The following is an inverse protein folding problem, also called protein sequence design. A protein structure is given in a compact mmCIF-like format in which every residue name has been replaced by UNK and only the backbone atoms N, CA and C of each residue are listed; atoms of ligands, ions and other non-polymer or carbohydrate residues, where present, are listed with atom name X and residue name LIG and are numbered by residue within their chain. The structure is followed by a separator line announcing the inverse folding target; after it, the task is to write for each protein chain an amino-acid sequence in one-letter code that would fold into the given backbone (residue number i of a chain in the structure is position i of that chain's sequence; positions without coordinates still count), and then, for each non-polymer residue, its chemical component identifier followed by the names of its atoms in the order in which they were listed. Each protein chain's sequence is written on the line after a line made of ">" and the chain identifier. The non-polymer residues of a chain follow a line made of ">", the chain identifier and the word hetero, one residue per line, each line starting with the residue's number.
data_IF_697252350165
#
_entry.id   IF_697252350165
#
_cell.length_a   1.000
_cell.length_b   1.000
_cell.length_c   1.000
_cell.angle_alpha   90.00
_cell.angle_beta   90.00
_cell.angle_gamma   90.00
#
_symmetry.space_group_name_H-M   'P 1'
#
loop_
_entity.id
_entity.type
_entity.pdbx_description
1 polymer ?
#
# COMPACT_ATOMS: atom_id res chain seq x y z
N UNK A 1 11.28 -7.01 96.60
CA UNK A 1 11.55 -8.21 95.74
C UNK A 1 9.98 -7.69 94.32
N UNK A 2 10.90 -8.11 93.60
CA UNK A 2 10.17 -7.51 92.17
C UNK A 2 9.15 -8.53 92.31
N UNK A 3 7.66 -8.65 91.94
CA UNK A 3 7.09 -9.98 91.60
C UNK A 3 7.38 -10.14 89.84
N UNK A 4 7.41 -11.79 89.88
CA UNK A 4 7.82 -12.75 88.80
C UNK A 4 6.49 -12.70 88.18
N UNK A 5 6.45 -12.05 86.84
CA UNK A 5 5.53 -11.53 85.66
C UNK A 5 5.06 -13.38 85.36
N UNK A 6 3.70 -13.31 85.21
CA UNK A 6 2.94 -15.04 85.47
C UNK A 6 2.91 -15.38 83.64
N UNK A 7 3.80 -16.13 83.37
CA UNK A 7 4.34 -17.15 82.31
C UNK A 7 3.12 -17.05 81.57
N UNK A 8 1.63 -17.81 82.25
CA UNK A 8 0.92 -18.37 81.52
C UNK A 8 -0.45 -16.94 81.84
N UNK A 9 -0.75 -16.24 80.81
CA UNK A 9 -2.35 -15.38 81.31
C UNK A 9 -3.46 -16.16 80.26
N UNK A 10 -4.56 -16.83 81.29
CA UNK A 10 -5.68 -16.81 80.33
C UNK A 10 -6.33 -15.59 79.85
N UNK A 11 -6.69 -15.54 78.48
CA UNK A 11 -7.23 -14.24 78.57
C UNK A 11 -8.96 -14.45 79.04
N UNK A 12 -9.40 -13.38 79.83
CA UNK A 12 -10.89 -13.29 79.85
C UNK A 12 -11.53 -13.70 79.05
N UNK A 13 -12.91 -14.53 79.46
CA UNK A 13 -14.01 -14.54 78.51
C UNK A 13 -15.01 -13.66 78.19
N UNK A 14 -14.64 -13.08 77.00
CA UNK A 14 -15.88 -11.89 76.39
C UNK A 14 -17.04 -12.52 76.11
N UNK A 15 -18.06 -12.29 76.63
CA UNK A 15 -19.69 -12.85 75.78
C UNK A 15 -20.02 -12.35 74.64
N UNK A 16 -20.40 -12.91 73.95
CA UNK A 16 -20.40 -12.28 72.21
C UNK A 16 -19.36 -12.79 71.12
N UNK A 17 -17.82 -12.62 72.05
CA UNK A 17 -16.86 -12.96 71.18
C UNK A 17 -16.49 -14.19 70.38
N UNK A 18 -16.05 -14.76 69.75
CA UNK A 18 -15.61 -16.62 68.74
C UNK A 18 -14.26 -16.57 70.39
N UNK A 19 -14.95 -17.97 70.43
CA UNK A 19 -13.48 -18.31 71.33
C UNK A 19 -12.70 -18.33 70.89
N UNK A 20 -11.26 -17.83 72.00
CA UNK A 20 -9.87 -17.78 70.82
C UNK A 20 -9.40 -19.45 71.03
N UNK A 21 -8.75 -19.52 70.07
CA UNK A 21 -8.06 -21.10 69.95
C UNK A 21 -6.86 -21.46 70.63
N UNK A 22 -6.95 -22.43 71.10
CA UNK A 22 -5.96 -23.27 71.84
C UNK A 22 -4.64 -22.41 72.11
N UNK A 23 -3.97 -21.97 73.28
CA UNK A 23 -2.35 -21.82 72.74
C UNK A 23 -1.41 -22.86 72.31
N UNK A 24 -1.74 -24.11 72.09
CA UNK A 24 -1.04 -25.09 71.48
C UNK A 24 -2.24 -25.58 70.12
N UNK A 25 -2.82 -24.73 69.53
CA UNK A 25 -3.15 -24.74 68.54
C UNK A 25 -2.13 -24.11 67.25
N UNK A 26 -1.77 -25.16 65.85
CA UNK A 26 -0.78 -24.87 65.35
C UNK A 26 -1.52 -24.33 63.97
N UNK A 27 -1.14 -22.82 63.63
CA UNK A 27 -2.10 -22.54 62.73
C UNK A 27 -1.47 -23.18 61.20
N UNK A 28 -2.05 -23.96 60.32
CA UNK A 28 -1.00 -24.60 59.00
C UNK A 28 -1.98 -23.51 58.00
N UNK A 29 -2.71 -22.55 58.20
CA UNK A 29 -3.19 -21.54 57.20
C UNK A 29 -1.85 -20.66 56.77
N UNK A 30 -1.05 -21.06 55.73
CA UNK A 30 -0.10 -20.36 55.04
C UNK A 30 -0.47 -19.89 53.49
N UNK A 31 -0.26 -18.76 53.02
CA UNK A 31 -1.12 -18.23 51.25
C UNK A 31 0.95 -18.40 50.79
N UNK A 32 1.14 -18.84 50.24
CA UNK A 32 1.73 -18.94 48.66
C UNK A 32 1.61 -18.21 47.32
N UNK A 33 2.12 -17.36 47.27
CA UNK A 33 2.18 -16.12 46.21
C UNK A 33 2.76 -17.04 44.72
N UNK A 34 2.70 -17.28 43.88
CA UNK A 34 3.23 -17.96 42.59
C UNK A 34 4.31 -16.34 41.53
N UNK A 35 5.56 -16.81 41.94
CA UNK A 35 6.32 -15.47 41.14
C UNK A 35 6.07 -16.00 39.55
N UNK A 36 4.98 -15.39 38.71
CA UNK A 36 4.65 -15.15 37.13
C UNK A 36 6.04 -14.31 36.59
N UNK A 37 7.07 -15.40 36.11
CA UNK A 37 7.92 -14.68 35.27
C UNK A 37 7.39 -14.25 33.67
N UNK A 38 7.69 -13.15 33.31
CA UNK A 38 7.13 -12.64 32.24
C UNK A 38 8.40 -13.70 30.95
N UNK A 39 7.68 -14.14 30.26
CA UNK A 39 8.17 -15.05 29.03
C UNK A 39 9.36 -13.97 28.27
N UNK A 40 10.56 -14.39 28.57
CA UNK A 40 11.29 -13.55 27.53
C UNK A 40 11.88 -14.52 26.24
N UNK A 41 10.45 -13.90 25.42
CA UNK A 41 10.88 -14.81 24.15
C UNK A 41 11.93 -15.01 23.32
N UNK A 42 12.60 -15.67 23.40
CA UNK A 42 13.86 -16.10 22.74
C UNK A 42 13.63 -16.76 21.55
N UNK A 43 12.10 -17.18 20.99
CA UNK A 43 11.32 -17.63 20.40
C UNK A 43 10.18 -17.49 20.08
N UNK A 44 9.86 -16.13 19.74
CA UNK A 44 8.65 -15.70 19.35
C UNK A 44 8.55 -16.26 17.69
N UNK A 45 7.49 -17.51 17.90
CA UNK A 45 6.94 -17.77 16.78
C UNK A 45 6.40 -16.65 15.65
N UNK A 46 5.73 -15.56 16.30
CA UNK A 46 4.86 -14.64 15.18
C UNK A 46 6.44 -13.43 15.23
N UNK A 47 6.81 -13.53 14.00
CA UNK A 47 8.06 -12.62 13.81
C UNK A 47 7.17 -11.09 13.10
N UNK A 48 5.49 -11.51 12.82
CA UNK A 48 5.00 -9.73 12.48
C UNK A 48 5.06 -9.30 13.54
N UNK A 49 4.60 -10.12 14.76
CA UNK A 49 4.00 -9.68 15.94
C UNK A 49 5.92 -9.15 16.97
N UNK A 50 6.69 -9.52 16.88
CA UNK A 50 7.99 -8.73 17.10
C UNK A 50 8.22 -7.23 16.05
N UNK A 51 8.35 -7.17 14.87
CA UNK A 51 8.25 -6.57 14.01
C UNK A 51 7.79 -5.21 14.64
N UNK A 52 6.00 -5.69 14.61
CA UNK A 52 5.38 -4.40 15.28
C UNK A 52 5.60 -3.80 16.23
N UNK A 53 6.35 -4.68 17.51
CA UNK A 53 6.39 -3.87 18.58
C UNK A 53 8.31 -2.52 18.34
N UNK A 54 8.67 -3.79 17.70
CA UNK A 54 10.04 -2.98 16.92
C UNK A 54 10.30 -2.08 16.27
N UNK A 55 9.37 -1.56 15.37
CA UNK A 55 9.25 -0.94 14.54
C UNK A 55 9.86 0.29 14.18
N UNK A 56 10.40 0.66 15.83
CA UNK A 56 11.23 1.57 15.63
C UNK A 56 13.07 1.55 16.09
N UNK A 57 12.47 0.26 16.33
CA UNK A 57 14.46 -0.34 16.17
C UNK A 57 15.48 -0.16 15.20
N UNK A 58 16.75 -0.39 15.35
CA UNK A 58 17.59 -0.43 14.09
C UNK A 58 17.84 -1.30 13.68
N UNK A 59 17.93 -0.88 12.19
CA UNK A 59 17.74 -0.93 10.62
C UNK A 59 18.33 -2.67 10.45
N UNK A 60 19.31 -3.30 11.12
CA UNK A 60 19.98 -4.98 10.94
C UNK A 60 18.67 -5.29 11.79
N UNK A 61 18.33 -5.48 13.15
CA UNK A 61 17.08 -5.82 13.84
C UNK A 61 15.93 -5.74 12.05
N UNK A 62 15.64 -4.85 11.83
CA UNK A 62 14.14 -5.04 10.97
C UNK A 62 14.45 -5.37 9.99
N UNK A 63 15.77 -5.65 9.43
CA UNK A 63 16.14 -6.86 8.41
C UNK A 63 16.10 -8.03 8.51
N UNK A 64 16.57 -8.09 9.93
CA UNK A 64 16.58 -9.67 10.30
C UNK A 64 15.03 -10.18 10.73
N UNK A 65 14.34 -9.32 10.93
CA UNK A 65 12.51 -9.74 10.90
C UNK A 65 12.35 -10.02 9.70
N UNK A 66 12.27 -8.78 8.88
CA UNK A 66 11.93 -9.06 7.71
C UNK A 66 12.58 -10.58 6.88
N UNK A 67 13.72 -10.52 6.98
CA UNK A 67 14.63 -12.05 6.23
C UNK A 67 13.19 -13.33 7.13
N UNK A 68 13.32 -13.16 8.39
CA UNK A 68 12.55 -14.45 9.05
C UNK A 68 11.45 -14.57 8.20
N UNK A 69 10.59 -13.08 7.59
CA UNK A 69 9.09 -13.20 7.57
C UNK A 69 9.07 -13.54 6.25
N UNK A 70 9.98 -13.50 5.28
CA UNK A 70 10.17 -13.79 4.16
C UNK A 70 10.15 -15.23 3.91
N UNK A 71 11.31 -16.00 4.70
CA UNK A 71 11.79 -17.14 4.53
C UNK A 71 10.60 -18.32 5.37
N UNK A 72 9.95 -17.86 6.42
CA UNK A 72 9.33 -18.80 7.09
C UNK A 72 8.05 -18.42 7.74
N UNK A 73 7.90 -16.91 7.78
CA UNK A 73 6.39 -16.69 7.82
C UNK A 73 4.91 -16.92 7.34
N UNK A 74 5.82 -15.89 5.77
CA UNK A 74 4.62 -16.14 4.79
C UNK A 74 4.54 -17.73 3.84
N UNK A 75 4.98 -18.62 4.68
CA UNK A 75 5.37 -19.78 3.97
C UNK A 75 4.22 -20.58 4.91
N UNK A 76 4.26 -20.14 6.17
CA UNK A 76 3.47 -21.15 7.24
C UNK A 76 2.09 -20.63 7.67
N UNK A 77 1.61 -19.02 7.45
CA UNK A 77 1.13 -18.11 8.19
C UNK A 77 0.15 -17.48 7.32
N UNK A 78 -1.38 -17.70 7.41
CA UNK A 78 -2.45 -16.96 6.69
C UNK A 78 -2.03 -15.74 6.21
N UNK A 79 -1.89 -14.32 5.36
CA UNK A 79 -1.53 -13.15 5.54
C UNK A 79 -3.22 -12.66 6.00
N UNK A 80 -3.12 -12.06 6.52
CA UNK A 80 -4.08 -11.02 7.32
C UNK A 80 -3.73 -9.45 7.14
N UNK A 81 -4.66 -8.77 7.30
CA UNK A 81 -4.93 -7.18 7.56
C UNK A 81 -3.54 -6.82 8.28
N UNK A 82 -3.23 -7.26 9.75
CA UNK A 82 -2.33 -6.46 10.16
C UNK A 82 -0.88 -7.14 10.10
N UNK A 83 -0.98 -8.20 9.63
CA UNK A 83 0.39 -8.32 8.69
C UNK A 83 0.71 -7.19 7.42
N UNK A 84 -0.58 -7.11 6.97
CA UNK A 84 -0.01 -5.87 5.70
C UNK A 84 0.20 -4.81 5.97
N UNK A 85 -1.06 -4.69 7.49
CA UNK A 85 -0.44 -2.67 7.73
C UNK A 85 0.81 -2.55 8.41
N UNK A 86 1.24 -3.66 9.00
CA UNK A 86 3.03 -3.94 9.71
C UNK A 86 3.77 -3.45 8.58
N UNK A 87 3.89 -4.29 7.26
CA UNK A 87 4.90 -4.11 5.99
C UNK A 87 4.20 -3.02 5.54
N UNK A 88 3.31 -2.46 5.70
CA UNK A 88 2.58 -0.98 4.60
C UNK A 88 3.52 0.06 5.01
N UNK A 89 3.83 0.24 6.57
CA UNK A 89 4.36 0.84 7.15
C UNK A 89 5.90 1.21 7.06
N UNK A 90 6.43 0.11 6.84
CA UNK A 90 7.94 0.44 6.35
C UNK A 90 8.19 0.34 4.88
N UNK A 91 7.30 0.73 3.79
CA UNK A 91 7.21 1.30 2.64
C UNK A 91 8.07 2.08 3.00
N UNK A 92 7.48 3.54 4.02
CA UNK A 92 7.94 5.00 4.64
C UNK A 92 9.46 5.05 5.20
N UNK A 93 10.17 3.94 5.28
CA UNK A 93 11.39 3.89 6.65
C UNK A 93 12.28 4.38 5.59
N UNK A 94 13.49 5.30 6.51
CA UNK A 94 13.79 6.00 6.46
C UNK A 94 15.04 5.02 5.22
N UNK A 95 15.49 3.89 6.03
CA UNK A 95 16.51 3.19 5.62
C UNK A 95 16.27 2.20 4.15
N UNK A 96 16.93 2.54 2.92
CA UNK A 96 16.95 1.93 1.38
C UNK A 96 16.05 0.09 1.78
N UNK A 97 17.42 -0.71 2.33
CA UNK A 97 17.29 -1.80 2.49
C UNK A 97 15.92 -2.34 3.26
N UNK A 98 15.71 -1.40 4.31
CA UNK A 98 14.53 -2.09 4.63
C UNK A 98 13.30 -1.73 3.80
N UNK A 99 13.20 -1.04 3.20
CA UNK A 99 11.78 -0.58 2.10
C UNK A 99 12.11 -1.78 0.78
N UNK A 100 13.18 -1.90 0.79
CA UNK A 100 13.23 -2.76 -0.69
C UNK A 100 13.46 -4.43 0.04
N UNK A 101 13.68 -4.46 1.79
CA UNK A 101 12.90 -5.84 2.01
C UNK A 101 11.58 -6.02 2.39
N UNK A 102 11.12 -4.88 2.66
CA UNK A 102 9.37 -4.56 2.86
C UNK A 102 8.79 -5.24 1.56
N UNK A 103 8.99 -4.24 0.53
CA UNK A 103 8.25 -4.64 -0.81
C UNK A 103 8.59 -6.02 -1.40
N UNK A 104 9.48 -6.68 -1.13
CA UNK A 104 9.66 -7.56 -1.71
C UNK A 104 9.01 -9.00 -0.45
N UNK A 105 8.59 -8.82 0.61
CA UNK A 105 7.81 -9.34 1.88
C UNK A 105 5.96 -9.10 0.65
N UNK A 106 5.95 -7.81 0.93
CA UNK A 106 4.50 -7.81 0.26
C UNK A 106 3.86 -8.72 -1.27
N UNK A 107 5.07 -8.32 -2.17
CA UNK A 107 5.19 -8.99 -3.01
C UNK A 107 5.02 -10.18 -3.08
N UNK A 108 5.83 -10.76 -1.88
CA UNK A 108 5.60 -12.58 -1.96
C UNK A 108 4.17 -12.66 -1.37
N UNK A 109 3.95 -11.76 -0.50
CA UNK A 109 2.37 -12.34 0.17
C UNK A 109 1.11 -11.85 -0.56
N UNK A 110 1.61 -11.23 -1.69
CA UNK A 110 0.15 -10.91 -2.74
C UNK A 110 0.54 -11.97 -3.96
N UNK A 111 1.70 -12.53 -4.22
CA UNK A 111 1.80 -13.47 -5.63
C UNK A 111 1.12 -14.93 -4.91
N UNK A 112 1.49 -15.06 -3.49
CA UNK A 112 0.38 -16.19 -2.41
C UNK A 112 -1.02 -16.30 -2.46
N UNK A 113 -1.50 -15.15 -2.04
CA UNK A 113 -2.83 -14.83 -2.32
C UNK A 113 -2.95 -15.17 -3.87
N UNK A 114 -2.59 -14.37 -4.58
CA UNK A 114 -3.10 -15.22 -5.86
C UNK A 114 -3.29 -16.39 -6.54
N UNK A 115 -1.94 -16.95 -5.79
CA UNK A 115 -1.73 -18.22 -6.03
C UNK A 115 -2.79 -19.62 -5.63
N UNK A 116 -3.40 -18.92 -4.53
CA UNK A 116 -4.32 -19.38 -3.84
C UNK A 116 -5.96 -18.83 -4.08
N UNK A 117 -6.37 -17.85 -5.16
CA UNK A 117 -7.48 -17.71 -5.47
C UNK A 117 -7.76 -16.83 -4.55
N UNK A 118 -7.38 -16.43 -3.67
CA UNK A 118 -7.95 -14.98 -2.62
C UNK A 118 -7.71 -13.53 -3.16
N UNK A 119 -8.62 -13.31 -3.40
CA UNK A 119 -8.64 -11.37 -3.31
C UNK A 119 -7.88 -10.80 -2.73
N UNK A 120 -7.10 -9.66 -3.32
CA UNK A 120 -6.24 -8.96 -2.88
C UNK A 120 -6.66 -7.77 -2.21
N UNK A 121 -8.04 -7.73 -3.17
CA UNK A 121 -8.86 -6.01 -2.72
C UNK A 121 -9.04 -6.19 -1.27
N UNK A 122 -9.31 -6.69 -0.11
CA UNK A 122 -9.27 -6.06 1.03
C UNK A 122 -8.29 -5.41 1.48
N UNK A 123 -7.19 -6.07 1.38
CA UNK A 123 -5.88 -5.37 1.69
C UNK A 123 -5.44 -3.60 0.82
N UNK A 124 -5.92 -3.78 -0.33
CA UNK A 124 -5.72 -2.83 -1.22
C UNK A 124 -5.67 -1.08 -0.37
N UNK A 125 -7.40 -1.11 0.54
CA UNK A 125 -7.49 0.76 1.11
C UNK A 125 -6.02 0.06 2.07
N UNK A 126 -5.36 -0.25 2.73
CA UNK A 126 -4.31 -0.17 4.07
C UNK A 126 -3.39 0.31 3.29
N UNK A 127 -2.88 -0.73 1.75
CA UNK A 127 -1.51 -0.92 1.19
C UNK A 127 -1.13 0.70 0.29
N UNK A 128 -2.43 0.81 -0.76
CA UNK A 128 -2.42 2.17 -1.29
C UNK A 128 -3.04 3.51 -0.06
N UNK A 129 -3.15 3.69 0.99
CA UNK A 129 -3.37 4.81 1.75
C UNK A 129 -1.49 5.07 2.62
N UNK A 130 -0.54 4.31 2.45
CA UNK A 130 1.01 3.91 2.69
C UNK A 130 1.54 4.56 1.19
N UNK A 131 1.02 3.41 0.15
CA UNK A 131 1.61 4.56 -0.73
C UNK A 131 1.01 5.39 -1.45
N UNK A 132 0.10 5.88 -1.23
CA UNK A 132 -0.51 7.75 -1.16
C UNK A 132 0.51 8.59 -1.16
N UNK A 133 0.92 8.52 0.66
CA UNK A 133 1.47 8.92 0.94
C UNK A 133 3.11 9.07 0.59
N UNK A 134 4.02 7.66 0.27
CA UNK A 134 5.02 7.71 -0.42
C UNK A 134 4.90 7.82 -1.85
N UNK A 135 4.26 7.85 -2.68
CA UNK A 135 4.34 8.72 -3.99
C UNK A 135 4.39 10.49 -3.60
N UNK A 136 3.57 10.98 -2.75
CA UNK A 136 3.97 12.18 -2.59
C UNK A 136 5.08 12.53 -1.36
N UNK A 137 6.17 11.84 -1.23
CA UNK A 137 6.98 12.06 -0.17
C UNK A 137 7.98 12.83 -0.78
N UNK A 138 9.00 13.72 0.52
CA UNK A 138 9.65 14.28 0.11
C UNK A 138 11.05 13.49 -0.42
N UNK A 139 11.60 12.52 0.23
CA UNK A 139 12.67 11.97 -0.20
C UNK A 139 11.94 10.73 -1.46
N UNK A 140 12.70 11.20 -3.03
CA UNK A 140 12.96 10.77 -4.30
C UNK A 140 13.23 9.45 -3.93
N UNK A 141 14.06 8.89 -3.49
CA UNK A 141 14.14 6.83 -3.03
C UNK A 141 12.89 6.58 -2.78
N UNK A 142 12.07 6.86 -1.52
CA UNK A 142 10.56 6.97 -0.72
C UNK A 142 10.03 6.69 -2.41
N UNK A 143 9.91 8.09 -2.78
CA UNK A 143 9.11 8.32 -4.42
C UNK A 143 9.13 6.85 -5.28
N UNK A 144 10.28 7.18 -5.90
CA UNK A 144 10.69 5.61 -6.48
C UNK A 144 9.64 4.51 -5.78
N UNK A 145 10.47 4.09 -4.77
CA UNK A 145 9.97 2.80 -4.63
C UNK A 145 8.77 2.30 -4.38
N UNK A 146 7.38 3.83 -3.93
CA UNK A 146 6.54 3.40 -4.01
C UNK A 146 6.23 3.15 -5.52
N UNK A 147 6.11 4.09 -6.16
CA UNK A 147 6.02 3.92 -7.59
C UNK A 147 5.98 2.69 -8.52
N UNK A 148 7.31 1.53 -7.74
CA UNK A 148 7.76 0.26 -8.43
C UNK A 148 6.56 -0.77 -7.78
N UNK A 149 6.23 -0.35 -6.07
CA UNK A 149 5.19 -1.76 -5.66
C UNK A 149 3.64 -0.96 -6.54
N UNK A 150 3.57 0.55 -6.33
CA UNK A 150 1.85 0.70 -7.08
C UNK A 150 2.31 0.32 -8.55
N UNK A 151 3.05 0.47 -9.50
CA UNK A 151 3.41 -0.32 -10.44
C UNK A 151 2.61 -1.67 -10.65
N UNK A 152 3.34 -2.44 -9.52
CA UNK A 152 3.37 -4.01 -9.60
C UNK A 152 1.46 -4.34 -9.10
N UNK A 153 1.33 -3.46 -8.23
CA UNK A 153 -0.14 -3.58 -7.68
C UNK A 153 -1.14 -3.63 -8.11
N UNK A 154 -1.09 -2.68 -9.92
CA UNK A 154 -1.18 -2.25 -11.11
C UNK A 154 -1.85 -3.27 -11.38
N UNK A 155 -0.15 -4.07 -12.13
CA UNK A 155 -0.51 -4.94 -12.71
C UNK A 155 -1.09 -6.57 -12.32
N UNK A 156 -1.07 -6.81 -10.76
CA UNK A 156 -2.07 -7.46 -10.48
C UNK A 156 -3.77 -7.34 -9.87
N UNK A 157 -3.77 -6.21 -9.94
CA UNK A 157 -4.99 -6.16 -9.28
C UNK A 157 -6.45 -6.40 -10.61
N UNK A 158 -7.57 -6.69 -10.15
CA UNK A 158 -8.97 -6.81 -10.74
C UNK A 158 -8.97 -5.49 -11.18
N UNK A 159 -10.44 -4.83 -12.21
CA UNK A 159 -10.64 -4.30 -12.91
C UNK A 159 -11.73 -3.58 -11.25
N UNK A 160 -12.42 -4.07 -10.68
CA UNK A 160 -12.86 -3.45 -9.50
C UNK A 160 -12.14 -2.46 -8.63
N UNK A 161 -10.93 -2.50 -9.06
CA UNK A 161 -10.11 -2.45 -7.97
C UNK A 161 -9.44 -0.61 -8.45
N UNK A 162 -10.18 -0.24 -9.89
CA UNK A 162 -9.27 0.84 -10.78
C UNK A 162 -9.91 2.26 -9.97
N UNK A 163 -10.58 2.56 -9.49
CA UNK A 163 -11.10 3.75 -8.97
C UNK A 163 -10.21 4.09 -7.68
N UNK A 164 -10.57 3.27 -6.79
CA UNK A 164 -9.47 3.56 -5.66
C UNK A 164 -7.85 3.65 -6.38
N UNK A 165 -7.19 2.66 -7.24
CA UNK A 165 -5.83 3.23 -7.88
C UNK A 165 -6.13 4.48 -8.64
N UNK A 166 -6.85 5.09 -9.27
CA UNK A 166 -6.81 6.49 -9.59
C UNK A 166 -6.78 7.44 -8.41
N UNK A 167 -7.52 7.55 -7.16
CA UNK A 167 -7.97 8.22 -6.05
C UNK A 167 -6.08 8.08 -5.51
N UNK A 168 -5.38 7.64 -5.47
CA UNK A 168 -3.92 7.14 -4.90
C UNK A 168 -3.48 7.52 -5.56
N UNK A 169 -3.29 7.91 -7.26
CA UNK A 169 -2.35 8.20 -8.34
C UNK A 169 -2.68 9.58 -8.00
N UNK A 170 -3.74 10.13 -8.09
CA UNK A 170 -4.69 12.04 -8.84
C UNK A 170 -3.76 12.38 -7.74
N UNK A 171 -3.30 12.72 -6.92
CA UNK A 171 -2.49 13.82 -5.92
C UNK A 171 -0.93 13.71 -6.16
N UNK A 172 -0.53 12.49 -7.08
CA UNK A 172 0.82 12.68 -7.58
C UNK A 172 1.29 13.33 -8.69
N UNK A 173 -0.04 13.39 -9.38
CA UNK A 173 -0.50 14.10 -10.66
C UNK A 173 -0.33 15.64 -10.82
N UNK A 174 -1.24 15.93 -9.82
CA UNK A 174 -1.34 17.72 -8.96
C UNK A 174 -0.38 18.29 -8.92
N UNK A 175 0.81 17.43 -8.36
CA UNK A 175 2.09 17.94 -8.06
C UNK A 175 2.62 18.39 -9.67
N UNK A 176 2.72 19.64 -10.43
CA UNK A 176 2.95 19.95 -11.75
C UNK A 176 4.46 20.05 -11.59
N UNK A 177 4.90 20.06 -10.87
CA UNK A 177 7.02 20.68 -10.92
C UNK A 177 7.74 19.24 -10.87
N UNK A 178 7.17 17.97 -10.98
CA UNK A 178 8.18 17.05 -10.52
C UNK A 178 7.75 15.35 -11.19
N UNK A 179 6.75 15.63 -12.31
CA UNK A 179 6.18 14.51 -12.98
C UNK A 179 7.12 13.70 -13.95
N UNK A 180 7.45 12.57 -13.50
CA UNK A 180 8.45 11.94 -13.78
C UNK A 180 7.76 11.13 -15.05
N UNK A 181 8.71 10.53 -16.65
CA UNK A 181 8.83 9.26 -17.47
C UNK A 181 7.54 8.17 -16.59
N UNK A 182 8.04 8.21 -15.88
CA UNK A 182 7.22 6.63 -14.88
C UNK A 182 6.28 6.76 -14.66
N UNK A 183 5.81 8.27 -13.78
CA UNK A 183 4.55 8.39 -13.72
C UNK A 183 4.11 8.61 -14.82
N UNK A 184 4.01 8.86 -15.84
CA UNK A 184 3.54 8.83 -17.23
C UNK A 184 3.08 7.14 -17.41
N UNK A 185 3.80 6.50 -17.61
CA UNK A 185 3.89 4.76 -17.83
C UNK A 185 2.97 4.05 -16.75
N UNK A 186 3.02 4.48 -15.40
CA UNK A 186 1.61 4.49 -14.85
C UNK A 186 -0.01 4.92 -15.00
N UNK A 187 0.24 6.11 -15.56
CA UNK A 187 -1.05 6.67 -15.67
C UNK A 187 -1.53 5.87 -17.00
N UNK A 188 -0.89 5.73 -18.11
CA UNK A 188 -0.75 4.71 -19.11
C UNK A 188 -1.42 3.60 -18.71
N UNK A 189 -0.77 2.49 -17.81
CA UNK A 189 -1.06 1.53 -17.09
C UNK A 189 -2.67 1.30 -16.75
N UNK A 190 -2.76 2.09 -16.00
CA UNK A 190 -4.31 2.96 -15.30
C UNK A 190 -5.22 2.76 -16.26
N UNK A 191 -4.71 3.66 -17.14
CA UNK A 191 -6.02 4.59 -18.34
C UNK A 191 -5.93 3.08 -19.23
N UNK A 192 -5.31 2.00 -19.44
CA UNK A 192 -5.59 0.73 -20.67
C UNK A 192 -6.43 0.07 -19.51
N UNK A 193 -6.11 -0.14 -18.37
CA UNK A 193 -7.05 -0.79 -17.58
C UNK A 193 -8.47 -0.52 -17.43
N UNK A 194 -9.02 0.82 -17.14
CA UNK A 194 -10.27 1.19 -17.12
C UNK A 194 -10.62 1.47 -18.77
N UNK A 195 -9.94 1.46 -19.56
CA UNK A 195 -10.47 1.18 -21.10
C UNK A 195 -10.96 0.13 -21.62
N UNK A 196 -10.27 -0.85 -20.80
CA UNK A 196 -10.62 -2.55 -21.02
C UNK A 196 -11.84 -2.93 -20.98
N UNK A 197 -11.97 -2.59 -19.14
CA UNK A 197 -13.08 -2.71 -18.71
C UNK A 197 -14.21 -2.60 -19.37
N UNK A 198 -14.14 -1.75 -20.12
CA UNK A 198 -15.72 -1.09 -20.76
C UNK A 198 -16.07 -2.48 -21.57
N UNK A 199 -15.02 -3.17 -22.16
CA UNK A 199 -15.67 -4.04 -23.32
C UNK A 199 -16.09 -5.17 -22.19
N UNK A 200 -15.82 -5.78 -21.25
CA UNK A 200 -16.64 -7.27 -20.11
C UNK A 200 -17.39 -6.74 -19.17
N UNK A 201 -17.49 -5.35 -18.09
CA UNK A 201 -18.50 -5.29 -17.97
C UNK A 201 -19.70 -4.67 -18.29
N UNK A 202 -20.28 -4.32 -19.08
CA UNK A 202 -21.57 -3.79 -19.44
C UNK A 202 -22.56 -5.45 -19.48
N UNK A 203 -21.82 -6.33 -19.18
CA UNK A 203 -23.02 -7.81 -19.25
C UNK A 203 -23.43 -8.90 -18.05
N UNK A 204 -22.44 -7.82 -16.77
CA UNK A 204 -22.76 -8.89 -15.65
C UNK A 204 -22.72 -7.59 -14.41
N UNK A 205 -23.94 -8.03 -13.93
CA UNK A 205 -24.04 -7.49 -12.44
C UNK A 205 -24.51 -5.86 -12.89
N UNK A 206 -24.95 -5.41 -13.06
CA UNK A 206 -26.32 -3.89 -12.39
C UNK A 206 -27.26 -5.06 -11.85
N UNK A 207 -27.10 -5.22 -10.21
CA UNK A 207 -28.23 -5.97 -9.54
C UNK A 207 -29.17 -4.44 -9.62
N UNK A 208 -30.35 -4.64 -10.41
CA UNK A 208 -31.19 -3.81 -10.45
C UNK A 208 -32.31 -3.92 -9.85
N UNK A 209 -31.88 -3.16 -8.57
CA UNK A 209 -33.13 -2.88 -7.07
C UNK A 209 -33.79 -2.41 -7.99
N UNK A 210 -34.98 -3.25 -8.13
CA UNK A 210 -36.57 -2.33 -8.77
C UNK A 210 -37.04 -1.68 -7.17
N UNK A 211 -37.18 -0.71 -7.43
CA UNK A 211 -37.89 -0.13 -5.99
C UNK A 211 -39.02 0.10 -6.64
N UNK A 212 -40.00 -0.94 -5.84
CA UNK A 212 -41.48 -0.86 -5.65
C UNK A 212 -42.06 -0.19 -4.57
N UNK A 213 -42.72 0.83 -4.83
CA UNK A 213 -43.05 1.82 -4.00
C UNK A 213 -44.31 1.55 -3.18
N UNK A 214 -44.33 -0.25 -2.59
CA UNK A 214 -45.33 -0.65 -1.76
C UNK A 214 -44.73 -1.10 -0.63
N UNK A 215 -43.35 -1.53 -0.54
CA UNK A 215 -42.97 -1.94 1.22
C UNK A 215 -41.81 -1.33 1.02
N UNK A 216 -41.34 -0.67 2.62
CA UNK A 216 -40.12 0.21 2.59
C UNK A 216 -39.41 -0.59 3.61
N UNK A 217 -39.48 -2.15 3.20
CA UNK A 217 -38.36 -3.09 3.44
C UNK A 217 -37.98 -3.80 2.56
N UNK A 218 -36.61 -3.46 2.69
CA UNK A 218 -35.44 -4.32 1.40
C UNK A 218 -35.15 -5.94 2.45
N UNK A 219 -35.58 -6.94 2.26
CA UNK A 219 -35.51 -7.86 3.21
C UNK A 219 -34.59 -8.99 2.89
N UNK A 220 -33.04 -8.26 3.48
CA UNK A 220 -31.57 -8.47 2.61
C UNK A 220 -31.91 -10.04 3.30
N UNK A 221 -32.61 -10.57 4.40
CA UNK A 221 -32.15 -11.91 5.38
C UNK A 221 -31.89 -13.46 3.88
N UNK A 222 -32.94 -12.78 2.68
CA UNK A 222 -32.55 -13.73 1.41
C UNK A 222 -31.14 -14.18 0.86
N UNK A 223 -30.70 -12.98 1.03
CA UNK A 223 -28.95 -12.99 0.31
C UNK A 223 -27.72 -13.22 1.38
N UNK A 224 -28.40 -13.85 2.61
CA UNK A 224 -27.27 -14.35 3.35
C UNK A 224 -26.20 -15.30 2.49
N UNK A 225 -25.02 -15.14 2.53
CA UNK A 225 -23.39 -15.67 2.45
C UNK A 225 -23.76 -16.46 4.15
N UNK A 226 -23.32 -17.15 4.39
CA UNK A 226 -23.15 -17.36 5.87
C UNK A 226 -21.63 -16.96 6.21
N UNK A 227 -22.07 -16.28 7.26
CA UNK A 227 -20.93 -15.80 8.01
C UNK A 227 -21.48 -14.78 8.71
N UNK A 228 -21.99 -15.07 10.12
CA UNK A 228 -22.27 -13.82 11.06
C UNK A 228 -20.72 -13.22 12.11
N UNK A 229 -20.27 -11.76 11.55
CA UNK A 229 -19.70 -11.35 12.41
C UNK A 229 -18.41 -9.67 12.03
N UNK A 230 -19.40 -9.83 10.66
CA UNK A 230 -18.58 -8.35 10.93
C UNK A 230 -19.77 -7.24 10.91
N UNK A 231 -19.60 -6.81 12.39
CA UNK A 231 -20.34 -5.48 12.60
C UNK A 231 -20.14 -4.34 11.57
N UNK A 232 -20.88 -4.12 10.63
CA UNK A 232 -21.38 -3.22 9.79
C UNK A 232 -20.84 -1.97 10.43
N UNK A 233 -19.42 -1.20 9.79
CA UNK A 233 -19.10 0.40 9.90
C UNK A 233 -19.46 0.50 8.58
N UNK A 234 -20.20 0.53 9.00
CA UNK A 234 -21.28 1.55 7.40
C UNK A 234 -21.09 2.87 7.69
N UNK A 235 -19.63 3.60 7.97
CA UNK A 235 -19.15 4.87 7.90
C UNK A 235 -19.08 5.16 6.54
N UNK A 236 -19.90 5.72 5.66
CA UNK A 236 -20.00 6.85 4.56
C UNK A 236 -19.13 6.67 3.72
N UNK A 237 -19.32 5.21 2.67
CA UNK A 237 -19.03 5.14 1.29
C UNK A 237 -20.13 5.80 0.81
N UNK A 238 -21.07 6.80 0.99
CA UNK A 238 -21.43 7.84 -0.33
C UNK A 238 -20.15 9.17 -0.04
N UNK A 239 -19.04 8.64 -0.09
CA UNK A 239 -18.03 9.53 -0.92
C UNK A 239 -18.94 10.16 -2.10
N UNK A 240 -19.19 11.53 -2.84
CA UNK A 240 -19.62 12.24 -3.46
C UNK A 240 -18.92 11.04 -4.57
N UNK A 241 -20.04 11.16 -5.87
CA UNK A 241 -19.91 10.28 -7.24
C UNK A 241 -18.87 11.76 -7.65
N UNK A 242 -17.93 12.24 -7.03
CA UNK A 242 -17.05 12.98 -7.92
C UNK A 242 -16.68 11.70 -9.36
N UNK A 243 -16.47 12.63 -10.39
CA UNK A 243 -15.85 11.64 -11.97
C UNK A 243 -14.50 11.55 -11.44
N UNK A 244 -14.06 10.40 -10.62
CA UNK A 244 -12.89 10.11 -10.74
C UNK A 244 -12.21 9.77 -11.99
N UNK A 245 -12.78 9.45 -13.02
CA UNK A 245 -12.19 9.31 -14.22
C UNK A 245 -12.14 10.49 -14.84
N UNK A 246 -12.93 11.33 -14.95
CA UNK A 246 -13.24 12.71 -15.45
C UNK A 246 -11.74 13.47 -14.95
N UNK A 247 -11.65 13.43 -13.75
CA UNK A 247 -10.60 14.16 -13.22
C UNK A 247 -9.11 13.50 -13.37
N UNK A 248 -8.64 12.21 -13.55
CA UNK A 248 -7.96 11.34 -13.96
C UNK A 248 -7.32 12.54 -15.49
N UNK A 249 -8.69 12.23 -16.54
CA UNK A 249 -8.12 12.56 -18.07
C UNK A 249 -8.25 13.77 -18.07
N UNK A 250 -8.82 15.15 -16.87
CA UNK A 250 -8.64 16.28 -17.11
C UNK A 250 -7.17 16.52 -16.69
N UNK A 251 -6.45 16.38 -15.65
CA UNK A 251 -4.99 16.33 -15.34
C UNK A 251 -4.64 15.83 -16.83
N UNK A 252 -4.54 14.41 -16.91
CA UNK A 252 -3.67 13.77 -17.97
C UNK A 252 -3.34 14.82 -19.34
N UNK A 253 -4.46 15.28 -19.71
CA UNK A 253 -4.85 16.51 -20.75
C UNK A 253 -3.99 17.41 -20.39
N UNK A 254 -4.42 18.27 -19.29
CA UNK A 254 -3.62 19.57 -18.67
C UNK A 254 -1.42 19.81 -19.23
N UNK A 255 -1.31 17.95 -18.44
CA UNK A 255 -0.43 17.35 -18.43
C UNK A 255 0.66 17.60 -19.73
N UNK A 256 -0.42 16.82 -20.58
CA UNK A 256 -0.42 16.30 -21.90
C UNK A 256 0.43 17.40 -22.72
N UNK A 257 -0.61 18.32 -22.58
CA UNK A 257 -0.52 19.77 -23.24
C UNK A 257 0.53 20.89 -22.54
N UNK A 258 0.66 20.87 -21.46
CA UNK A 258 1.93 21.39 -20.84
C UNK A 258 3.33 20.95 -21.33
N UNK A 259 3.33 19.65 -21.88
CA UNK A 259 4.60 19.23 -22.16
C UNK A 259 4.85 19.40 -23.91
N UNK A 260 3.50 19.63 -24.26
CA UNK A 260 3.34 19.65 -25.67
C UNK A 260 3.94 21.42 -26.07
N UNK A 261 3.29 22.17 -25.51
CA UNK A 261 4.01 23.43 -24.89
C UNK A 261 5.39 23.80 -24.92
N UNK A 262 5.46 23.20 -23.67
CA UNK A 262 7.66 23.04 -23.50
C UNK A 262 8.22 22.66 -24.54
N UNK A 263 7.98 21.70 -25.33
CA UNK A 263 8.35 21.24 -26.63
C UNK A 263 8.05 22.24 -27.93
N UNK A 264 7.77 22.66 -28.31
CA UNK A 264 6.74 23.68 -28.68
C UNK A 264 7.51 25.21 -29.23
N UNK A 265 7.68 25.47 -28.04
CA UNK A 265 8.57 26.48 -27.14
C UNK A 265 9.68 26.45 -27.74
N UNK A 266 10.69 25.05 -27.74
CA UNK A 266 12.18 24.82 -27.99
C UNK A 266 12.28 25.28 -29.51
N UNK A 267 13.32 26.75 -29.80
CA UNK A 267 13.75 27.41 -31.41
C UNK A 267 14.69 26.66 -31.91
N UNK A 268 14.52 24.85 -31.55
CA UNK A 268 15.71 24.54 -32.39
C UNK A 268 15.39 23.73 -33.98
N UNK A 269 15.88 23.56 -35.07
CA UNK A 269 15.41 22.84 -36.23
C UNK A 269 15.35 21.64 -35.56
N UNK A 270 15.72 20.67 -34.27
CA UNK A 270 16.25 19.71 -34.14
C UNK A 270 16.32 19.44 -33.01
N UNK A 271 15.40 18.56 -32.20
CA UNK A 271 14.77 18.63 -31.27
C UNK A 271 15.71 17.63 -30.65
N UNK A 272 16.39 17.69 -29.25
CA UNK A 272 17.03 17.44 -28.66
C UNK A 272 16.70 16.90 -27.10
N UNK A 273 16.90 16.04 -26.98
CA UNK A 273 16.00 15.12 -25.50
C UNK A 273 16.68 14.50 -25.06
N UNK A 274 16.76 14.16 -23.85
CA UNK A 274 17.48 13.44 -23.20
C UNK A 274 17.05 12.34 -22.70
N UNK A 275 17.44 11.26 -22.15
CA UNK A 275 15.96 9.94 -22.25
C UNK A 275 15.02 9.43 -21.15
N UNK A 276 14.73 10.72 -20.28
CA UNK A 276 13.35 10.72 -19.71
C UNK A 276 12.38 11.20 -20.59
N UNK A 277 13.04 12.49 -20.92
CA UNK A 277 11.75 13.55 -21.27
C UNK A 277 11.49 12.40 -22.86
N UNK A 278 12.58 11.70 -23.25
CA UNK A 278 11.89 10.93 -24.58
C UNK A 278 11.41 9.60 -24.22
N UNK A 279 11.26 9.07 -22.59
CA UNK A 279 10.13 8.10 -22.38
C UNK A 279 8.84 8.95 -21.85
N UNK A 280 9.09 9.93 -21.21
CA UNK A 280 7.86 10.19 -21.15
C UNK A 280 6.96 10.90 -22.22
N UNK A 281 7.93 11.78 -23.56
CA UNK A 281 6.45 11.42 -24.72
C UNK A 281 6.30 10.21 -25.24
N UNK A 282 6.77 9.46 -25.19
CA UNK A 282 6.46 8.02 -25.76
C UNK A 282 5.22 7.69 -25.00
N UNK A 283 5.31 7.87 -23.52
CA UNK A 283 4.32 7.52 -22.52
C UNK A 283 2.64 8.34 -22.81
N UNK A 284 3.25 9.99 -23.04
CA UNK A 284 2.20 10.92 -23.72
C UNK A 284 1.37 10.79 -24.75
N UNK A 285 1.89 9.93 -25.62
CA UNK A 285 1.64 9.44 -26.86
C UNK A 285 0.47 8.48 -26.93
N UNK A 286 0.88 7.65 -26.30
CA UNK A 286 -0.16 6.53 -25.66
C UNK A 286 -1.32 7.02 -25.11
N UNK A 287 -1.27 7.70 -24.11
CA UNK A 287 -1.87 8.44 -23.23
C UNK A 287 -3.14 8.91 -24.04
N UNK A 288 -2.31 10.02 -24.86
CA UNK A 288 -3.26 10.30 -26.52
C UNK A 288 -4.08 9.78 -26.79
N UNK A 289 -3.45 8.19 -27.06
CA UNK A 289 -4.26 7.68 -27.76
C UNK A 289 -5.36 6.87 -27.60
N UNK A 290 -5.55 6.92 -26.44
CA UNK A 290 -5.83 5.58 -25.15
C UNK A 290 -7.12 6.71 -24.99
N UNK A 291 -6.73 8.10 -25.03
CA UNK A 291 -7.81 9.09 -24.63
C UNK A 291 -8.65 9.48 -26.14
N UNK A 292 -8.19 9.43 -27.12
CA UNK A 292 -8.54 10.11 -28.41
C UNK A 292 -8.61 11.32 -28.84
N UNK A 293 -7.33 12.04 -28.14
CA UNK A 293 -6.83 13.48 -28.35
C UNK A 293 -6.83 13.57 -29.95
N UNK A 294 -7.16 14.84 -30.39
CA UNK A 294 -6.69 15.56 -31.59
C UNK A 294 -5.53 15.58 -31.48
N UNK A 295 -4.51 14.98 -32.41
CA UNK A 295 -3.14 15.39 -32.37
C UNK A 295 -2.94 16.62 -33.55
N UNK A 296 -3.51 17.65 -32.94
CA UNK A 296 -3.41 19.12 -33.28
C UNK A 296 -2.02 20.14 -32.64
N UNK A 297 -1.38 20.27 -33.39
CA UNK A 297 0.25 20.89 -33.59
C UNK A 297 1.51 20.27 -33.33
N UNK A 298 1.51 19.11 -33.87
CA UNK A 298 3.13 18.54 -33.78
C UNK A 298 3.79 18.08 -34.34
N UNK A 299 3.51 17.97 -36.15
CA UNK A 299 3.77 17.39 -36.75
C UNK A 299 5.22 17.29 -37.45
N UNK A 300 5.57 19.12 -37.69
CA UNK A 300 6.69 19.83 -38.18
C UNK A 300 7.69 19.75 -37.17
N UNK A 301 7.65 19.70 -36.12
CA UNK A 301 8.96 19.73 -35.56
C UNK A 301 9.78 18.05 -35.27
N UNK A 302 8.43 16.99 -35.32
CA UNK A 302 8.86 15.97 -34.83
C UNK A 302 9.90 14.81 -36.07
N UNK A 303 10.16 15.47 -37.14
CA UNK A 303 11.03 14.89 -37.91
C UNK A 303 12.60 15.11 -38.04
N UNK A 304 13.04 15.59 -36.84
CA UNK A 304 14.25 15.45 -36.41
C UNK A 304 14.62 15.32 -34.86
N UNK A 305 14.10 14.41 -33.87
CA UNK A 305 14.21 14.08 -33.18
C UNK A 305 16.12 13.48 -32.70
N UNK A 306 16.27 14.05 -31.68
CA UNK A 306 17.65 13.25 -31.52
C UNK A 306 17.30 12.68 -29.75
N UNK A 307 17.77 11.94 -29.18
CA UNK A 307 17.65 11.65 -27.99
C UNK A 307 19.39 11.85 -27.82
N UNK A 308 19.77 12.23 -26.60
CA UNK A 308 21.32 12.67 -26.35
C UNK A 308 21.22 12.23 -25.03
N UNK A 309 22.47 11.80 -23.97
CA UNK A 309 22.79 11.77 -22.63
C UNK A 309 24.22 12.67 -22.54
N UNK A 310 23.61 14.03 -21.75
CA UNK A 310 24.63 14.64 -20.86
C UNK A 310 25.55 14.04 -20.03
N UNK A 311 25.19 13.05 -19.58
CA UNK A 311 26.24 12.34 -18.60
C UNK A 311 27.02 10.89 -19.32
N UNK A 312 28.43 11.23 -19.28
CA UNK A 312 29.31 9.74 -19.36
C UNK A 312 29.52 9.59 -20.77
N UNK A 313 31.39 9.33 -21.26
CA UNK A 313 32.18 8.83 -22.44
C UNK A 313 31.12 7.89 -23.32
N UNK A 314 31.97 8.08 -24.39
CA UNK A 314 31.08 7.34 -25.71
C UNK A 314 31.36 5.69 -26.18
N UNK A 315 31.13 5.25 -24.56
CA UNK A 315 31.72 3.81 -24.63
C UNK A 315 30.86 2.76 -24.39
N UNK A 316 29.53 2.81 -24.28
CA UNK A 316 28.40 1.43 -24.46
C UNK A 316 27.45 1.46 -25.41
N UNK A 317 27.91 0.47 -26.25
CA UNK A 317 27.50 -0.32 -27.49
C UNK A 317 25.97 -0.14 -27.21
N UNK A 318 25.54 -0.85 -25.83
CA UNK A 318 23.71 -1.13 -25.59
C UNK A 318 23.33 0.27 -25.57
N UNK A 319 23.85 1.28 -24.92
CA UNK A 319 23.08 2.63 -24.71
C UNK A 319 22.74 3.34 -26.31
N UNK A 320 24.06 3.46 -26.98
CA UNK A 320 23.48 3.68 -28.26
C UNK A 320 22.02 3.13 -29.05
N UNK A 321 22.08 1.87 -28.72
CA UNK A 321 20.90 0.67 -29.07
C UNK A 321 20.07 1.30 -28.43
N UNK A 322 20.01 1.41 -27.57
CA UNK A 322 18.81 2.10 -26.61
C UNK A 322 18.22 3.20 -27.25
N UNK A 323 19.24 4.01 -27.23
CA UNK A 323 18.49 5.62 -27.72
C UNK A 323 18.27 5.28 -29.24
N UNK A 324 18.54 4.68 -30.20
CA UNK A 324 18.40 4.19 -31.51
C UNK A 324 16.69 3.95 -31.31
N UNK A 325 16.76 3.01 -30.64
CA UNK A 325 15.23 2.42 -30.40
C UNK A 325 14.07 2.99 -29.58
N UNK A 326 14.67 4.06 -28.70
CA UNK A 326 13.25 5.39 -28.44
C UNK A 326 13.39 6.09 -29.48
N UNK A 327 14.31 6.58 -30.17
CA UNK A 327 14.06 7.56 -31.16
C UNK A 327 13.31 6.74 -32.78
N UNK A 328 13.90 5.64 -32.80
CA UNK A 328 12.65 4.85 -33.84
C UNK A 328 11.26 4.57 -33.18
N UNK A 329 10.74 4.26 -31.65
CA UNK A 329 9.52 4.33 -30.86
C UNK A 329 8.68 5.52 -31.11
N UNK A 330 9.54 7.12 -31.20
CA UNK A 330 9.17 8.36 -30.99
C UNK A 330 8.45 8.43 -32.81
N UNK A 331 9.33 8.14 -33.92
CA UNK A 331 9.42 8.34 -35.16
C UNK A 331 7.75 7.49 -35.58
N UNK A 332 7.94 6.00 -35.06
CA UNK A 332 6.79 5.20 -35.52
C UNK A 332 5.39 5.71 -34.47
N UNK A 333 5.46 6.05 -33.36
CA UNK A 333 4.33 6.50 -33.05
C UNK A 333 3.28 7.49 -33.18
N UNK A 334 4.28 8.20 -33.90
CA UNK A 334 4.03 10.10 -34.66
C UNK A 334 3.80 10.28 -35.98
N UNK A 335 4.23 8.72 -36.78
CA UNK A 335 3.52 8.43 -37.80
C UNK A 335 2.40 8.14 -38.05
#
# INVERSE_FOLDING_TARGET
>A
MKKKNKDFQKTKLKIGKKIPKRSNDTNTQFKSKKIVLKDQSTLENNQMAVLSRNLFSNKQFKLLCLSKIYSNYLDKNAVDGESINILSRLLLDNEEQVRQSTIRCIKKSMNRLIKEDQSINPFLTILLTYIKCGLTHIDNGVVSDSSDIFAFIIDKCDMTSHQQLILTFLPRLSVDSQVTARDFEIAEKILRAVANGNTKADKKNHLSIKWTSEDNFCDVSKLTIKEPNTKLNLSFQLHAEEDVRGNLISCMNKLIEKEIDDLAKRKSNQLTMNRDEAKKLIASVKIADILKLKRDHIDDKIRKIVVTDESIDNKSKRMKTENNQLQNAIINLLK
#
